data_IF_490897533512
#
_entry.id   IF_490897533512
#
_cell.length_a   1.000
_cell.length_b   1.000
_cell.length_c   1.000
_cell.angle_alpha   90.00
_cell.angle_beta   90.00
_cell.angle_gamma   90.00
#
_symmetry.space_group_name_H-M   'P 1'
#
loop_
_entity.id
_entity.type
_entity.pdbx_description
1 polymer ?
#
# COMPACT_ATOMS: atom_id res chain seq x y z
N UNK A 1 11.25 0.10 20.67
CA UNK A 1 10.10 -0.39 19.67
C UNK A 1 9.89 -0.51 18.20
N UNK A 2 10.24 -1.08 17.58
CA UNK A 2 10.35 -1.47 15.77
C UNK A 2 8.81 -1.43 15.15
N UNK A 3 8.16 -0.93 14.58
CA UNK A 3 7.26 -1.49 13.84
C UNK A 3 7.67 -1.99 12.34
N UNK A 4 6.79 -2.89 12.05
CA UNK A 4 6.73 -3.60 10.34
C UNK A 4 5.62 -3.57 10.36
N UNK A 5 4.70 -2.90 8.79
CA UNK A 5 4.00 -3.46 8.37
C UNK A 5 4.16 -3.79 6.65
N UNK A 6 3.75 -4.70 6.42
CA UNK A 6 3.64 -5.23 5.03
C UNK A 6 2.65 -4.41 4.34
N UNK A 7 2.89 -4.32 2.99
CA UNK A 7 2.35 -3.50 1.98
C UNK A 7 2.12 -4.51 0.55
N UNK A 8 0.76 -4.33 0.20
CA UNK A 8 0.91 -5.53 -0.81
C UNK A 8 1.45 -5.03 -1.59
N UNK A 9 1.60 -6.29 -2.58
CA UNK A 9 2.71 -6.22 -4.45
C UNK A 9 1.91 -5.38 -5.10
N UNK A 10 2.39 -4.68 -5.81
CA UNK A 10 1.65 -4.18 -7.27
C UNK A 10 1.11 -5.12 -8.02
N UNK A 11 -0.07 -5.23 -7.87
CA UNK A 11 -0.57 -6.43 -9.46
C UNK A 11 -0.06 -5.99 -10.87
N UNK A 12 -0.86 -6.68 -12.08
CA UNK A 12 -1.02 -6.43 -13.13
C UNK A 12 -1.52 -5.35 -13.59
N UNK A 13 -2.75 -5.41 -12.69
CA UNK A 13 -3.61 -3.46 -13.20
C UNK A 13 -2.93 -2.54 -12.25
N UNK A 14 -2.70 -2.93 -11.37
CA UNK A 14 -1.62 -1.76 -10.44
C UNK A 14 -1.03 -0.91 -10.81
N UNK A 15 -0.20 -1.43 -12.20
CA UNK A 15 1.50 -0.63 -12.74
C UNK A 15 0.92 0.52 -13.10
N UNK A 16 1.43 1.64 -13.17
CA UNK A 16 1.54 2.90 -13.80
C UNK A 16 2.82 2.72 -14.81
N UNK A 17 3.26 4.31 -14.81
CA UNK A 17 4.40 4.22 -15.96
C UNK A 17 5.73 3.83 -15.53
N UNK A 18 6.58 3.22 -16.07
CA UNK A 18 8.00 2.66 -15.60
C UNK A 18 7.69 1.42 -14.31
N UNK A 19 7.03 0.95 -15.08
CA UNK A 19 6.16 -0.72 -13.87
C UNK A 19 6.42 0.14 -12.15
N UNK A 20 6.38 1.14 -12.31
CA UNK A 20 6.11 1.47 -10.82
C UNK A 20 4.48 1.63 -10.24
N UNK A 21 4.07 1.72 -8.85
CA UNK A 21 2.88 1.73 -8.44
C UNK A 21 2.05 2.70 -8.88
N UNK A 22 1.05 2.18 -9.72
CA UNK A 22 0.15 3.51 -9.97
C UNK A 22 -1.47 3.88 -9.20
N UNK A 23 -1.69 4.66 -9.61
CA UNK A 23 -3.03 5.12 -8.80
C UNK A 23 -3.93 4.17 -7.74
N UNK A 24 -4.25 2.84 -8.40
CA UNK A 24 -5.03 2.18 -7.92
C UNK A 24 -4.49 1.09 -7.01
N UNK A 25 -2.46 0.89 -7.01
CA UNK A 25 -1.73 0.42 -6.39
C UNK A 25 -1.81 1.19 -5.09
N UNK A 26 -1.17 2.81 -4.96
CA UNK A 26 -1.35 3.43 -4.29
C UNK A 26 -2.77 3.67 -3.31
N UNK A 27 -3.85 3.32 -4.05
CA UNK A 27 -5.18 3.42 -2.79
C UNK A 27 -4.96 1.88 -2.09
N UNK A 28 -4.86 1.05 -2.69
CA UNK A 28 -4.56 -0.18 -2.13
C UNK A 28 -3.60 -0.61 -1.01
N UNK A 29 -2.13 0.13 -1.21
CA UNK A 29 -1.85 0.02 0.29
C UNK A 29 -1.85 1.38 1.46
N UNK A 30 -3.04 2.66 0.44
CA UNK A 30 -3.21 3.86 1.79
C UNK A 30 -4.72 2.99 2.43
N UNK A 31 -4.91 2.04 2.02
CA UNK A 31 -6.18 1.40 3.07
C UNK A 31 -5.28 0.64 4.18
N UNK A 32 -4.21 -0.31 3.51
CA UNK A 32 -3.79 -1.16 4.46
C UNK A 32 -2.94 -0.32 5.35
N UNK A 33 -2.30 1.00 5.15
CA UNK A 33 -1.77 2.20 6.15
C UNK A 33 -3.18 2.24 6.96
N UNK A 34 -4.01 3.10 6.57
CA UNK A 34 -5.11 3.79 7.28
C UNK A 34 -5.60 2.80 8.80
N UNK A 35 -5.96 1.34 7.97
CA UNK A 35 -6.45 0.44 8.86
C UNK A 35 -5.49 0.26 9.67
N UNK A 36 -4.10 -0.03 9.66
CA UNK A 36 -3.19 -0.79 10.99
C UNK A 36 -3.26 0.69 11.65
N UNK A 37 -2.71 2.16 10.98
CA UNK A 37 -2.75 3.44 11.67
C UNK A 37 -4.05 3.46 13.13
N UNK A 38 -5.03 3.24 12.23
CA UNK A 38 -6.48 3.20 13.07
C UNK A 38 -6.52 2.08 15.23
N UNK A 39 -5.75 1.19 14.11
CA UNK A 39 -5.25 0.20 15.93
C UNK A 39 -4.07 0.26 16.61
N UNK A 40 -3.40 1.08 16.16
CA UNK A 40 -1.86 1.91 16.70
C UNK A 40 -2.05 3.20 17.38
N UNK A 41 -2.93 4.05 17.41
CA UNK A 41 -3.43 5.53 17.42
C UNK A 41 -4.86 5.49 18.40
#
# INVERSE_FOLDING_TARGET
>A
MTSYLALPDTKTDGFGSRQHPGPVSHKNAANVIVDYLKEVI
#
